data_IF_277670693407
#
_entry.id   IF_277670693407
#
_cell.length_a   1.000
_cell.length_b   1.000
_cell.length_c   1.000
_cell.angle_alpha   90.00
_cell.angle_beta   90.00
_cell.angle_gamma   90.00
#
_symmetry.space_group_name_H-M   'P 1'
#
loop_
_entity.id
_entity.type
_entity.pdbx_description
1 polymer ?
#
# COMPACT_ATOMS: atom_id res chain seq x y z
N UNK A 1 -7.65 -20.42 20.60
CA UNK A 1 -8.71 -19.90 21.52
C UNK A 1 -10.48 -19.58 21.16
N UNK A 2 -11.06 -20.31 21.51
CA UNK A 2 -12.85 -20.33 20.92
C UNK A 2 -13.58 -19.23 21.96
N UNK A 3 -13.86 -18.43 21.72
CA UNK A 3 -14.89 -17.46 22.52
C UNK A 3 -15.97 -17.63 22.70
N UNK A 4 -16.73 -18.57 23.46
CA UNK A 4 -18.38 -18.62 23.76
C UNK A 4 -19.16 -17.10 24.16
N UNK A 5 -20.42 -16.87 23.36
CA UNK A 5 -21.41 -16.09 23.32
C UNK A 5 -22.26 -16.50 23.35
N UNK A 6 -22.84 -17.81 23.57
CA UNK A 6 -24.38 -18.13 23.74
C UNK A 6 -25.05 -17.61 24.93
N UNK A 7 -24.39 -17.30 25.84
CA UNK A 7 -25.28 -17.02 27.22
C UNK A 7 -25.97 -15.43 26.87
N UNK A 8 -24.67 -14.74 26.02
CA UNK A 8 -25.28 -12.89 25.65
C UNK A 8 -26.30 -13.00 24.80
N UNK A 9 -26.62 -14.06 23.99
CA UNK A 9 -27.40 -14.17 23.13
C UNK A 9 -28.81 -14.26 23.39
N UNK A 10 -28.78 -15.32 24.54
CA UNK A 10 -30.32 -16.37 25.03
C UNK A 10 -31.30 -15.43 24.87
N UNK A 11 -31.48 -13.95 25.47
CA UNK A 11 -32.48 -13.03 25.18
C UNK A 11 -32.55 -12.01 23.59
N UNK A 12 -33.16 -12.00 23.31
CA UNK A 12 -33.71 -10.88 21.88
C UNK A 12 -34.04 -9.92 22.36
N UNK A 13 -32.68 -8.59 22.42
CA UNK A 13 -32.92 -7.39 23.07
C UNK A 13 -32.40 -6.59 21.48
N UNK A 14 -32.91 -5.25 21.35
CA UNK A 14 -32.85 -4.49 20.61
C UNK A 14 -31.12 -4.11 20.68
N UNK A 15 -30.50 -3.98 21.61
CA UNK A 15 -29.11 -3.88 21.79
C UNK A 15 -28.05 -4.52 21.85
N UNK A 16 -29.20 -5.99 22.13
CA UNK A 16 -28.42 -7.20 22.57
C UNK A 16 -26.98 -7.78 21.39
N UNK A 17 -27.02 -7.15 20.20
CA UNK A 17 -26.31 -7.91 19.14
C UNK A 17 -25.62 -6.37 18.61
N UNK A 18 -25.46 -5.23 19.71
CA UNK A 18 -24.53 -4.16 19.58
C UNK A 18 -23.43 -4.30 20.15
N UNK A 19 -23.76 -5.53 21.01
CA UNK A 19 -22.81 -5.08 22.61
C UNK A 19 -21.83 -6.89 22.12
N UNK A 20 -22.14 -6.94 21.15
CA UNK A 20 -20.98 -7.91 20.68
C UNK A 20 -20.27 -7.32 20.04
N UNK A 21 -21.08 -6.87 19.12
CA UNK A 21 -19.69 -5.73 18.02
C UNK A 21 -18.90 -5.24 18.86
N UNK A 22 -18.84 -4.36 19.23
CA UNK A 22 -18.24 -3.50 20.47
C UNK A 22 -16.67 -4.62 21.49
N UNK A 23 -17.04 -5.84 21.68
CA UNK A 23 -16.26 -6.41 22.11
C UNK A 23 -14.68 -6.64 21.48
N UNK A 24 -13.84 -6.43 22.19
CA UNK A 24 -12.76 -6.21 21.33
C UNK A 24 -12.08 -7.82 21.50
N UNK A 25 -12.42 -8.68 22.41
CA UNK A 25 -11.84 -10.23 22.85
C UNK A 25 -12.47 -10.86 21.54
N UNK A 26 -11.55 -11.06 20.72
CA UNK A 26 -11.99 -12.11 19.52
C UNK A 26 -12.89 -11.60 18.12
N UNK A 27 -13.11 -10.68 18.63
CA UNK A 27 -14.24 -9.47 17.33
C UNK A 27 -13.00 -9.50 15.91
N UNK A 28 -13.72 -9.81 14.92
CA UNK A 28 -13.07 -9.29 13.57
C UNK A 28 -12.55 -8.22 13.42
N UNK A 29 -12.88 -7.16 14.12
CA UNK A 29 -11.93 -5.81 14.13
C UNK A 29 -10.40 -6.14 14.97
N UNK A 30 -9.84 -6.89 16.02
CA UNK A 30 -8.78 -7.53 16.10
C UNK A 30 -8.18 -8.07 15.28
N UNK A 31 -9.27 -8.88 14.39
CA UNK A 31 -8.25 -9.62 13.12
C UNK A 31 -8.07 -8.54 11.71
N UNK A 32 -9.10 -7.73 11.52
CA UNK A 32 -8.97 -6.76 9.90
C UNK A 32 -8.37 -5.84 10.37
N UNK A 33 -7.65 -5.12 11.89
CA UNK A 33 -7.19 -3.70 12.14
C UNK A 33 -5.81 -3.58 10.93
N UNK A 34 -5.53 -4.69 11.44
CA UNK A 34 -3.87 -4.32 10.39
C UNK A 34 -4.14 -4.42 8.75
N UNK A 35 -4.63 -5.19 8.18
CA UNK A 35 -5.49 -4.96 6.72
C UNK A 35 -6.22 -3.14 6.35
N UNK A 36 -7.07 -3.37 7.36
CA UNK A 36 -7.72 -1.87 8.07
C UNK A 36 -7.04 -0.60 7.49
N UNK A 37 -5.85 -1.11 8.19
CA UNK A 37 -5.00 0.20 8.33
C UNK A 37 -4.00 0.32 7.08
N UNK A 38 -3.77 -1.07 6.54
CA UNK A 38 -2.31 -0.42 5.11
C UNK A 38 -3.66 -0.09 3.78
N UNK A 39 -5.20 -0.73 4.07
CA UNK A 39 -5.96 -0.21 3.13
C UNK A 39 -6.22 1.40 3.38
N UNK A 40 -6.42 1.70 4.60
CA UNK A 40 -6.25 3.50 4.33
C UNK A 40 -5.30 4.25 3.81
N UNK A 41 -3.76 3.54 4.45
CA UNK A 41 -2.56 4.38 4.32
C UNK A 41 -2.87 4.30 2.32
N UNK A 42 -2.99 3.44 1.98
CA UNK A 42 -2.52 3.30 0.65
C UNK A 42 -3.99 4.18 -0.48
N UNK A 43 -5.29 4.69 0.43
CA UNK A 43 -6.22 5.09 0.14
C UNK A 43 -5.86 6.56 0.38
N UNK A 44 -5.12 6.47 1.33
CA UNK A 44 -4.48 8.08 1.26
C UNK A 44 -3.40 8.64 0.96
N UNK A 45 -2.90 8.14 0.32
CA UNK A 45 -1.58 8.01 -0.75
C UNK A 45 -2.29 8.08 -2.45
N UNK A 46 -3.60 7.33 -2.71
CA UNK A 46 -4.50 7.69 -3.94
C UNK A 46 -4.64 9.68 -3.75
N UNK A 47 -5.07 9.75 -2.46
CA UNK A 47 -5.73 11.03 -2.24
C UNK A 47 -4.70 11.88 -2.46
N UNK A 48 -3.37 11.77 -1.88
CA UNK A 48 -2.53 12.82 -1.88
C UNK A 48 -1.87 13.27 -3.67
N UNK A 49 -1.67 11.91 -4.35
CA UNK A 49 -1.43 11.84 -5.80
C UNK A 49 -2.08 13.17 -6.24
N UNK A 50 -3.55 12.82 -6.03
CA UNK A 50 -4.30 13.45 -6.95
C UNK A 50 -4.61 14.91 -6.82
N UNK A 51 -4.42 15.40 -5.30
CA UNK A 51 -4.19 16.86 -4.56
C UNK A 51 -2.97 17.55 -4.90
N UNK A 52 -1.60 16.91 -4.50
CA UNK A 52 -0.37 17.53 -4.63
C UNK A 52 -0.26 18.17 -6.31
N UNK A 53 -0.37 16.67 -6.92
CA UNK A 53 0.36 17.17 -8.70
C UNK A 53 -0.64 17.46 -9.53
N UNK A 54 -0.37 18.72 -10.12
CA UNK A 54 -0.85 19.94 -10.80
C UNK A 54 -0.22 19.47 -12.12
N UNK A 55 -1.03 20.21 -13.28
CA UNK A 55 -0.17 19.86 -14.58
C UNK A 55 -1.31 19.30 -15.54
N UNK A 56 -1.68 20.13 -16.40
CA UNK A 56 -2.89 19.46 -17.15
C UNK A 56 -2.12 19.32 -18.78
N UNK A 57 -0.83 19.08 -18.59
CA UNK A 57 0.01 18.97 -19.67
C UNK A 57 0.21 17.22 -19.89
N UNK A 58 0.24 16.66 -21.13
CA UNK A 58 0.49 15.40 -21.33
C UNK A 58 1.85 14.60 -20.15
N UNK A 59 2.43 15.32 -20.16
CA UNK A 59 3.76 14.80 -18.79
C UNK A 59 3.33 14.74 -17.51
N UNK A 60 2.33 15.62 -16.98
CA UNK A 60 1.87 15.53 -16.26
C UNK A 60 0.64 14.87 -15.63
N UNK A 61 -0.19 14.41 -16.60
CA UNK A 61 -0.93 13.25 -16.98
C UNK A 61 -0.10 11.81 -17.03
N UNK A 62 0.95 11.83 -17.34
CA UNK A 62 1.78 10.49 -17.55
C UNK A 62 2.32 10.51 -16.11
N UNK A 63 2.77 11.38 -15.71
CA UNK A 63 3.36 11.38 -13.89
C UNK A 63 2.17 10.67 -13.46
N UNK A 64 0.81 11.09 -13.26
CA UNK A 64 -0.29 10.79 -12.10
C UNK A 64 -0.14 9.50 -12.76
N UNK A 65 -0.51 9.05 -13.98
CA UNK A 65 -0.71 7.74 -14.41
C UNK A 65 -0.12 6.53 -13.76
N UNK A 66 1.69 6.68 -13.91
CA UNK A 66 2.58 6.25 -12.98
C UNK A 66 3.03 6.60 -12.06
N UNK A 67 2.40 7.41 -11.20
CA UNK A 67 2.43 7.04 -9.66
C UNK A 67 0.99 6.13 -9.28
N UNK A 68 0.05 6.25 -10.17
CA UNK A 68 -0.97 5.84 -9.51
C UNK A 68 -0.88 4.29 -10.09
N UNK A 69 -0.23 3.61 -10.98
CA UNK A 69 0.08 2.40 -11.25
C UNK A 69 1.27 2.04 -10.32
N UNK A 70 2.35 2.62 -9.59
CA UNK A 70 2.90 2.06 -8.39
C UNK A 70 2.37 2.18 -7.24
N UNK A 71 0.92 2.91 -6.53
CA UNK A 71 0.27 2.71 -5.76
C UNK A 71 -0.47 1.22 -6.17
N UNK A 72 -1.42 0.76 -6.84
CA UNK A 72 -2.13 0.15 -7.43
C UNK A 72 -1.42 -1.34 -7.75
N UNK A 73 -0.04 -1.10 -8.19
CA UNK A 73 1.12 -2.60 -8.21
C UNK A 73 1.40 -2.85 -6.57
N UNK A 74 1.88 -1.66 -5.54
CA UNK A 74 2.00 -2.13 -4.32
C UNK A 74 0.52 -3.16 -3.78
N UNK A 75 -0.52 -2.14 -3.72
CA UNK A 75 -1.54 -2.78 -3.50
C UNK A 75 -2.31 -4.30 -3.77
N UNK A 76 -1.80 -4.82 -5.18
CA UNK A 76 -1.92 -5.80 -5.70
C UNK A 76 -0.98 -7.14 -5.15
N UNK A 77 0.19 -6.47 -4.98
CA UNK A 77 1.76 -7.44 -4.00
C UNK A 77 0.79 -7.63 -2.82
N UNK A 78 0.10 -6.90 -1.58
CA UNK A 78 0.17 -6.96 -0.72
C UNK A 78 -1.07 -7.90 -0.60
N UNK A 79 -2.12 -7.68 -1.61
CA UNK A 79 -3.65 -8.42 -1.57
C UNK A 79 -3.10 -9.60 -1.72
N UNK A 80 -2.54 -10.15 -2.66
CA UNK A 80 -1.49 -11.37 -3.28
C UNK A 80 -1.14 -12.13 -2.60
N UNK A 81 -0.49 -11.55 -1.42
CA UNK A 81 0.19 -12.39 -0.37
C UNK A 81 -0.88 -12.47 0.80
N UNK A 82 -2.14 -11.72 0.86
CA UNK A 82 -3.03 -11.92 2.47
C UNK A 82 -4.01 -12.60 1.80
N UNK A 83 -4.83 -12.37 0.41
CA UNK A 83 -5.87 -13.34 -0.26
C UNK A 83 -5.06 -14.56 -1.08
N UNK A 84 -5.98 -15.26 -0.98
CA UNK A 84 -5.82 -16.58 -1.70
C UNK A 84 -6.62 -16.52 -2.83
N UNK A 85 -8.02 -15.78 -3.19
CA UNK A 85 -8.33 -15.37 -4.06
C UNK A 85 -7.74 -14.33 -5.37
N UNK A 86 -7.05 -13.91 -4.78
CA UNK A 86 -6.04 -12.58 -5.76
C UNK A 86 -4.79 -13.63 -5.84
N UNK A 87 -4.06 -15.01 -5.30
CA UNK A 87 -2.81 -15.04 -5.12
C UNK A 87 -3.63 -16.04 -6.54
N UNK A 88 -5.04 -16.79 -6.43
CA UNK A 88 -5.43 -17.55 -7.48
C UNK A 88 -5.09 -16.87 -9.08
N UNK A 89 -5.60 -15.50 -9.05
CA UNK A 89 -6.06 -14.79 -10.55
C UNK A 89 -4.15 -14.69 -10.80
N UNK A 90 -3.67 -14.27 -10.03
CA UNK A 90 -1.87 -13.73 -9.91
C UNK A 90 -1.32 -14.77 -9.72
N UNK A 91 -0.86 -15.59 -10.04
CA UNK A 91 -0.02 -17.12 -9.27
C UNK A 91 1.43 -16.50 -9.62
N UNK A 92 2.22 -16.08 -10.79
CA UNK A 92 3.24 -15.38 -11.17
C UNK A 92 3.09 -14.17 -11.23
N UNK A 93 4.36 -13.43 -11.28
CA UNK A 93 4.44 -12.13 -11.62
C UNK A 93 4.54 -11.81 -12.73
N UNK A 94 4.30 -12.75 -13.65
CA UNK A 94 4.24 -12.46 -15.25
C UNK A 94 2.97 -12.74 -15.64
N UNK A 95 1.96 -13.00 -14.83
CA UNK A 95 0.46 -12.75 -15.15
C UNK A 95 0.26 -11.14 -14.46
N UNK A 96 1.07 -10.85 -13.49
CA UNK A 96 1.18 -9.24 -12.89
C UNK A 96 1.56 -8.12 -14.35
N UNK A 97 2.67 -8.49 -14.63
CA UNK A 97 3.35 -7.99 -15.92
C UNK A 97 1.96 -8.05 -17.58
N UNK A 98 1.39 -9.09 -17.74
CA UNK A 98 0.50 -9.10 -18.93
C UNK A 98 -0.91 -8.59 -18.18
N UNK A 99 -1.30 -7.98 -17.03
CA UNK A 99 -2.11 -7.65 -16.58
C UNK A 99 -1.97 -5.75 -17.05
N UNK A 100 -0.50 -5.93 -16.78
CA UNK A 100 -0.40 -4.26 -17.28
C UNK A 100 -0.56 -3.72 -15.64
N UNK A 101 -0.16 -4.21 -15.00
CA UNK A 101 0.44 -3.44 -13.85
C UNK A 101 1.63 -2.84 -13.49
N UNK A 102 2.74 -4.06 -13.91
CA UNK A 102 4.08 -3.30 -14.32
C UNK A 102 4.70 -3.66 -15.50
N UNK A 103 5.52 -3.12 -16.11
CA UNK A 103 6.25 -2.91 -17.22
C UNK A 103 7.39 -3.74 -17.39
N UNK A 104 7.39 -4.80 -18.59
CA UNK A 104 8.41 -5.82 -18.65
C UNK A 104 9.80 -5.50 -18.24
N UNK A 105 10.37 -4.28 -18.47
CA UNK A 105 11.47 -3.28 -18.13
C UNK A 105 11.79 -3.26 -16.51
N UNK A 106 10.49 -2.68 -15.61
CA UNK A 106 10.47 -2.84 -14.09
C UNK A 106 10.98 -4.23 -13.27
N UNK A 107 9.67 -5.51 -13.91
CA UNK A 107 10.33 -6.21 -14.26
C UNK A 107 11.60 -7.25 -13.69
N UNK A 108 12.41 -6.55 -15.12
CA UNK A 108 13.60 -6.77 -14.84
C UNK A 108 14.72 -6.24 -13.39
N UNK A 109 14.44 -5.24 -13.40
CA UNK A 109 14.47 -4.77 -12.27
C UNK A 109 14.44 -4.56 -10.75
N UNK A 110 12.85 -5.37 -11.01
CA UNK A 110 12.31 -6.10 -9.90
C UNK A 110 13.01 -7.35 -9.42
N UNK A 111 13.00 -7.91 -9.99
CA UNK A 111 13.95 -9.38 -10.45
C UNK A 111 15.53 -9.47 -9.74
N UNK A 112 15.91 -8.27 -10.34
CA UNK A 112 17.80 -8.35 -10.14
C UNK A 112 17.81 -7.71 -8.26
N UNK A 113 16.77 -7.15 -7.73
CA UNK A 113 16.89 -7.15 -6.05
C UNK A 113 16.37 -8.58 -5.62
N UNK A 114 17.63 -8.62 -5.07
CA UNK A 114 17.62 -10.09 -4.13
C UNK A 114 16.95 -9.94 -2.71
N UNK A 115 16.20 -10.50 -2.36
CA UNK A 115 15.48 -10.26 -0.88
C UNK A 115 14.67 -11.77 -0.38
N UNK A 116 14.77 -11.85 0.69
CA UNK A 116 14.53 -13.01 1.43
C UNK A 116 13.08 -12.66 1.60
N UNK A 117 12.34 -11.70 1.49
CA UNK A 117 11.31 -11.23 2.04
C UNK A 117 10.83 -10.63 0.83
N UNK A 118 8.84 -10.49 1.28
CA UNK A 118 8.10 -10.20 0.06
C UNK A 118 8.56 -8.83 -0.46
N UNK A 119 8.84 -8.72 -1.43
CA UNK A 119 9.19 -7.03 -2.18
C UNK A 119 7.97 -6.03 -2.64
N UNK A 120 6.70 -6.27 -1.75
CA UNK A 120 5.57 -5.27 -1.91
C UNK A 120 6.27 -3.60 -1.44
N UNK A 121 7.46 -3.70 -0.82
CA UNK A 121 8.08 -2.33 -0.72
C UNK A 121 8.68 -1.84 -1.93
N UNK A 122 8.89 -2.49 -2.94
CA UNK A 122 9.75 -1.93 -4.47
C UNK A 122 9.32 -0.83 -5.00
N UNK A 123 7.94 -1.38 -5.91
CA UNK A 123 6.73 0.04 -6.27
C UNK A 123 6.87 1.64 -5.28
N UNK A 124 6.59 0.91 -3.93
CA UNK A 124 6.69 2.27 -3.14
C UNK A 124 8.16 2.72 -3.42
N UNK A 125 8.90 2.27 -3.05
CA UNK A 125 10.35 2.90 -3.38
C UNK A 125 10.72 3.61 -5.24
N UNK A 126 9.96 3.03 -6.35
CA UNK A 126 9.93 3.37 -7.40
C UNK A 126 8.51 4.82 -7.08
N UNK A 127 8.05 4.52 -6.27
CA UNK A 127 6.63 5.82 -6.56
C UNK A 127 7.66 7.15 -5.43
N UNK A 128 8.26 6.75 -4.39
CA UNK A 128 8.83 8.22 -3.88
C UNK A 128 10.27 8.91 -4.63
N UNK A 129 10.54 7.69 -5.63
CA UNK A 129 11.47 8.33 -6.59
C UNK A 129 11.24 9.10 -7.73
N UNK A 130 10.13 8.94 -7.83
CA UNK A 130 9.02 9.47 -9.41
C UNK A 130 8.69 11.25 -8.62
N UNK A 131 7.86 10.81 -7.01
CA UNK A 131 7.14 11.98 -6.41
C UNK A 131 8.03 12.74 -6.49
N UNK A 132 9.83 12.61 -5.70
CA UNK A 132 10.86 13.15 -5.57
C UNK A 132 11.57 13.81 -7.23
N UNK A 133 11.35 13.11 -8.04
CA UNK A 133 11.47 13.89 -9.70
C UNK A 133 10.38 15.51 -9.89
N UNK A 134 8.72 14.73 -9.48
CA UNK A 134 8.24 15.50 -10.02
C UNK A 134 8.20 16.93 -8.89
N UNK A 135 8.85 16.81 -7.55
CA UNK A 135 9.18 18.26 -7.07
C UNK A 135 10.58 19.09 -7.79
N UNK A 136 11.27 18.26 -8.70
CA UNK A 136 12.14 18.93 -9.19
C UNK A 136 11.97 19.52 -9.90
N UNK A 137 11.31 19.19 -10.72
CA UNK A 137 10.65 19.26 -12.19
C UNK A 137 9.29 20.28 -11.35
N UNK A 138 9.37 20.92 -10.54
CA UNK A 138 8.39 22.04 -9.86
C UNK A 138 7.18 21.95 -9.91
N UNK A 139 6.21 20.54 -10.57
CA UNK A 139 4.92 20.05 -10.20
C UNK A 139 3.89 19.84 -9.14
N UNK A 140 5.46 19.52 -7.90
CA UNK A 140 4.60 19.43 -6.83
C UNK A 140 5.42 20.84 -6.15
N UNK A 141 4.09 21.60 -5.54
CA UNK A 141 4.56 23.14 -5.33
C UNK A 141 5.33 23.16 -3.85
N UNK A 142 4.53 22.71 -2.99
CA UNK A 142 5.07 22.68 -1.80
C UNK A 142 6.19 21.51 -0.84
N UNK A 143 6.90 21.84 -0.36
CA UNK A 143 7.56 20.86 0.26
C UNK A 143 6.98 20.07 1.76
N UNK A 144 6.41 20.83 1.74
CA UNK A 144 5.09 20.11 2.80
C UNK A 144 4.32 18.58 2.56
N UNK A 145 4.12 18.76 1.06
CA UNK A 145 3.00 17.80 0.27
C UNK A 145 3.80 17.25 -0.03
N UNK A 146 5.35 16.89 -0.95
CA UNK A 146 6.44 15.94 -0.78
C UNK A 146 6.73 15.48 0.74
N UNK A 147 6.71 15.91 1.65
CA UNK A 147 7.16 15.30 2.64
C UNK A 147 5.74 14.62 3.46
N UNK A 148 4.63 14.79 3.10
CA UNK A 148 3.43 14.38 3.67
C UNK A 148 3.28 13.12 2.69
N UNK A 149 3.81 12.73 1.65
CA UNK A 149 3.41 11.81 0.71
C UNK A 149 4.67 10.92 0.97
N UNK A 150 5.64 10.82 1.39
CA UNK A 150 6.93 10.11 1.46
C UNK A 150 6.97 9.46 2.98
N UNK A 151 5.81 10.63 4.19
CA UNK A 151 5.67 9.99 5.28
C UNK A 151 4.95 8.27 5.17
N UNK A 152 4.04 8.79 4.24
CA UNK A 152 3.02 7.79 4.45
C UNK A 152 3.29 6.75 3.81
N UNK A 153 3.91 6.70 2.68
CA UNK A 153 4.63 6.00 1.64
C UNK A 153 5.61 4.97 2.62
N UNK A 154 6.26 5.53 3.48
CA UNK A 154 7.47 5.10 4.49
C UNK A 154 6.57 4.36 5.92
N UNK A 155 4.62 4.13 6.17
CA UNK A 155 3.93 3.85 6.76
C UNK A 155 3.48 2.55 6.15
N UNK A 156 3.64 2.95 4.89
CA UNK A 156 2.87 2.17 3.60
C UNK A 156 4.04 0.43 3.94
N UNK A 157 5.17 0.92 3.48
CA UNK A 157 6.58 0.31 3.01
C UNK A 157 6.90 -0.45 4.87
N UNK A 158 6.77 -0.09 6.00
CA UNK A 158 7.08 -0.80 6.95
C UNK A 158 5.93 -1.53 7.79
N UNK A 159 4.94 -1.66 7.47
CA UNK A 159 4.16 -2.59 8.20
C UNK A 159 4.48 -3.94 7.42
N UNK A 160 5.27 -4.18 7.24
CA UNK A 160 5.62 -6.19 6.68
C UNK A 160 7.09 -6.13 6.67
N UNK A 161 8.27 -5.03 6.61
CA UNK A 161 9.43 -5.59 6.76
C UNK A 161 10.27 -4.82 7.63
N UNK A 162 10.80 -5.22 8.43
CA UNK A 162 12.01 -4.74 8.93
C UNK A 162 12.38 -3.42 8.44
N UNK A 163 12.14 -2.19 9.44
CA UNK A 163 12.67 -0.75 9.46
C UNK A 163 13.72 -0.72 8.72
N UNK A 164 14.80 -1.40 9.03
CA UNK A 164 15.96 -0.99 9.09
C UNK A 164 16.83 -0.74 7.66
N UNK A 165 16.23 -2.07 6.49
CA UNK A 165 16.28 -2.34 5.11
C UNK A 165 15.80 -1.26 4.44
N UNK A 166 14.54 -0.53 4.90
CA UNK A 166 14.64 0.42 3.75
C UNK A 166 15.25 2.07 4.13
N UNK A 167 15.50 2.36 5.77
CA UNK A 167 16.40 3.21 5.74
C UNK A 167 17.65 3.30 4.86
N UNK A 168 18.03 2.02 5.08
CA UNK A 168 19.39 2.17 4.38
C UNK A 168 19.56 1.95 2.67
N UNK A 169 18.31 1.68 2.12
CA UNK A 169 18.51 1.62 0.70
C UNK A 169 17.57 3.80 0.04
N UNK A 170 17.12 4.07 1.22
CA UNK A 170 16.76 5.59 0.93
C UNK A 170 17.90 6.35 1.12
N UNK A 171 18.70 6.05 2.10
CA UNK A 171 19.84 6.87 1.83
C UNK A 171 21.18 6.97 1.20
N UNK A 172 20.64 5.36 0.49
CA UNK A 172 21.67 5.29 -0.58
C UNK A 172 21.57 5.83 -1.69
N UNK A 173 20.46 6.13 -1.90
CA UNK A 173 19.78 6.88 -3.07
C UNK A 173 19.54 8.65 -2.95
N UNK A 174 19.87 8.28 -1.68
CA UNK A 174 19.39 10.25 -1.63
C UNK A 174 20.79 10.95 -1.46
N UNK A 175 22.09 10.22 -1.50
CA UNK A 175 23.39 10.67 -1.50
C UNK A 175 23.89 11.07 -3.06
#
# INVERSE_FOLDING_TARGET
MTVTYSSKVANATFFGFHRLLLRWRGSIYKLLYREFIVFVLLYTLVSLVYSCVHGHDEQGRLLRRTLMRYVNLTSLLIFRSVSTAVCKRFPTMEHVVEAGFMTPEERKIFDAVKSPHLKYWIPVVWFTNMASKARTEGRIKDSVDLQTILNVSMAVASTGSNPGCLYLHLRLYYR
#
